data_IF_673216103459
#
_entry.id   IF_673216103459
#
_cell.length_a   1.000
_cell.length_b   1.000
_cell.length_c   1.000
_cell.angle_alpha   90.00
_cell.angle_beta   90.00
_cell.angle_gamma   90.00
#
_symmetry.space_group_name_H-M   'P 1'
#
loop_
_entity.id
_entity.type
_entity.pdbx_description
1 polymer ?
#
# COMPACT_ATOMS: atom_id res chain seq x y z
N UNK A 1 -20.95 18.93 -5.54
CA UNK A 1 -20.48 18.37 -7.26
C UNK A 1 -20.85 17.08 -7.55
N UNK A 2 -21.28 16.35 -8.60
CA UNK A 2 -21.49 15.01 -8.91
C UNK A 2 -19.95 15.12 -9.35
N UNK A 3 -18.49 14.03 -8.81
CA UNK A 3 -17.39 13.51 -9.37
C UNK A 3 -17.76 12.43 -10.51
N UNK A 4 -17.41 12.43 -11.59
CA UNK A 4 -17.17 11.31 -12.76
C UNK A 4 -17.14 10.03 -11.44
N UNK A 5 -17.36 9.17 -11.60
CA UNK A 5 -16.93 7.79 -11.56
C UNK A 5 -15.62 7.59 -10.87
N UNK A 6 -14.50 8.08 -11.61
CA UNK A 6 -13.18 8.08 -11.67
C UNK A 6 -12.39 9.42 -10.72
N UNK A 7 -13.11 9.94 -10.36
CA UNK A 7 -12.96 11.53 -9.79
C UNK A 7 -13.35 11.21 -8.12
N UNK A 8 -13.61 9.96 -7.21
CA UNK A 8 -14.06 10.34 -5.93
C UNK A 8 -13.46 10.10 -5.18
N UNK A 9 -11.88 10.12 -5.50
CA UNK A 9 -10.67 10.39 -4.32
C UNK A 9 -10.68 12.35 -4.05
N UNK A 10 -10.96 13.03 -5.10
CA UNK A 10 -10.88 13.99 -4.89
C UNK A 10 -11.40 15.35 -3.85
N UNK A 11 -12.96 14.26 -2.91
CA UNK A 11 -13.50 14.89 -2.14
C UNK A 11 -12.33 14.95 -0.67
N UNK A 12 -11.86 13.68 -0.62
CA UNK A 12 -10.36 13.36 0.43
C UNK A 12 -9.87 14.77 0.58
N UNK A 13 -9.21 15.51 -0.61
CA UNK A 13 -8.21 16.69 -0.67
C UNK A 13 -8.98 17.90 -0.43
N UNK A 14 -10.46 17.63 -0.94
CA UNK A 14 -11.17 19.12 -1.18
C UNK A 14 -11.75 19.58 0.86
N UNK A 15 -12.22 18.39 1.10
CA UNK A 15 -12.26 18.65 2.19
C UNK A 15 -12.21 17.09 3.64
N UNK A 16 -10.78 17.80 3.94
CA UNK A 16 -10.11 16.14 4.60
C UNK A 16 -11.23 15.87 6.17
N UNK A 17 -11.80 16.89 6.89
CA UNK A 17 -11.87 16.64 7.68
C UNK A 17 -13.66 15.97 7.88
N UNK A 18 -14.55 16.04 6.13
CA UNK A 18 -15.63 15.31 6.50
C UNK A 18 -15.70 13.84 6.51
N UNK A 19 -14.54 13.05 6.67
CA UNK A 19 -14.70 11.73 6.40
C UNK A 19 -13.37 11.15 7.38
N UNK A 20 -13.96 10.55 7.86
CA UNK A 20 -13.65 9.43 8.97
C UNK A 20 -12.70 8.65 8.28
N UNK A 21 -12.50 8.25 6.99
CA UNK A 21 -11.36 7.56 5.98
C UNK A 21 -10.04 8.52 6.04
N UNK A 22 -9.97 9.50 6.99
CA UNK A 22 -8.81 10.86 6.41
C UNK A 22 -8.41 10.17 7.81
N UNK A 23 -7.04 10.03 7.80
CA UNK A 23 -6.13 9.56 8.85
C UNK A 23 -5.32 10.80 9.33
N UNK A 24 -4.97 11.37 8.15
CA UNK A 24 -3.51 12.67 8.22
C UNK A 24 -4.10 13.39 7.13
N UNK A 25 -3.46 14.41 7.75
CA UNK A 25 -4.25 15.72 6.46
C UNK A 25 -2.74 16.67 7.13
N UNK A 26 -2.40 16.96 6.21
CA UNK A 26 -1.25 18.23 6.25
C UNK A 26 -1.68 19.38 4.87
N UNK A 27 -0.59 20.19 4.72
CA UNK A 27 -0.47 21.21 3.39
C UNK A 27 -0.11 20.34 2.20
N UNK A 28 0.73 19.64 2.20
CA UNK A 28 1.30 18.61 1.28
C UNK A 28 0.28 17.64 0.76
N UNK A 29 -0.33 16.64 1.51
CA UNK A 29 -1.15 15.50 1.40
C UNK A 29 -2.05 15.23 2.03
N UNK A 30 -3.03 14.21 1.71
CA UNK A 30 -4.10 13.79 2.64
C UNK A 30 -3.63 11.95 3.04
N UNK A 31 -3.77 11.50 3.95
CA UNK A 31 -3.70 10.04 4.17
C UNK A 31 -4.81 9.39 4.21
N UNK A 32 -5.40 8.42 3.62
CA UNK A 32 -6.68 7.72 3.94
C UNK A 32 -6.77 6.33 4.05
N UNK A 33 -7.47 5.58 4.42
CA UNK A 33 -8.12 4.21 4.60
C UNK A 33 -8.51 3.73 2.96
N UNK A 34 -7.60 3.11 1.91
CA UNK A 34 -8.61 2.65 1.18
C UNK A 34 -9.72 2.10 1.41
N UNK A 35 -10.88 2.39 0.41
CA UNK A 35 -12.11 1.95 0.76
C UNK A 35 -12.66 0.49 0.51
N UNK A 36 -11.66 0.17 -0.49
CA UNK A 36 -11.63 -1.38 -0.98
C UNK A 36 -10.19 -2.07 -1.17
N UNK A 37 -9.55 -2.28 0.45
CA UNK A 37 -8.52 -2.49 0.66
C UNK A 37 -8.18 -3.94 -0.10
N UNK A 38 -7.17 -4.00 -0.09
CA UNK A 38 -6.43 -5.62 -1.22
C UNK A 38 -5.63 -6.86 -0.09
N UNK A 39 -5.01 -5.91 0.79
CA UNK A 39 -4.41 -6.29 2.39
C UNK A 39 -4.62 -6.24 3.75
N UNK A 40 -4.63 -6.65 4.26
CA UNK A 40 -5.37 -6.19 6.11
C UNK A 40 -4.72 -4.97 6.39
N UNK A 41 -4.06 -4.32 5.63
CA UNK A 41 -3.99 -1.89 5.85
C UNK A 41 -3.50 -1.65 4.63
N UNK A 42 -4.31 -0.81 3.85
CA UNK A 42 -4.04 -0.55 2.64
C UNK A 42 -4.82 1.22 3.04
N UNK A 43 -3.49 1.93 2.88
CA UNK A 43 -3.42 3.30 3.06
C UNK A 43 -3.26 4.06 1.44
N UNK A 44 -4.08 4.85 0.89
CA UNK A 44 -3.62 5.77 -0.18
C UNK A 44 -3.39 7.22 0.50
N UNK A 45 -1.73 7.45 0.34
CA UNK A 45 -1.48 8.54 -0.41
C UNK A 45 -2.02 9.92 -1.54
N UNK A 46 -2.46 10.85 -0.94
CA UNK A 46 -2.85 11.89 -1.69
C UNK A 46 -2.33 12.93 -1.87
N UNK A 47 -1.89 13.72 -2.93
CA UNK A 47 -1.01 14.69 -3.08
C UNK A 47 -1.99 15.70 -3.10
N UNK A 48 -1.77 17.14 -2.53
CA UNK A 48 -2.68 18.51 -2.51
C UNK A 48 -1.84 19.28 -3.80
N UNK A 49 -1.96 19.00 -4.81
CA UNK A 49 -1.39 20.15 -5.98
C UNK A 49 -2.33 20.15 -7.21
N UNK A 50 -1.78 21.20 -7.87
CA UNK A 50 -2.06 21.30 -9.13
C UNK A 50 -1.82 20.42 -9.98
N UNK A 51 -1.02 19.18 -9.79
CA UNK A 51 -0.83 18.38 -11.12
C UNK A 51 -1.45 16.99 -10.06
N UNK A 52 -2.31 17.23 -9.50
CA UNK A 52 -3.26 15.87 -9.29
C UNK A 52 -4.28 15.39 -9.92
N UNK A 53 -3.98 15.96 -11.08
CA UNK A 53 -5.28 15.22 -12.30
C UNK A 53 -4.14 14.39 -13.79
N UNK A 54 -3.03 14.78 -13.23
CA UNK A 54 -1.47 14.10 -14.30
C UNK A 54 -1.68 12.61 -13.82
N UNK A 55 -1.23 12.04 -14.71
CA UNK A 55 -0.42 10.96 -14.90
C UNK A 55 0.54 10.65 -13.92
N UNK A 56 0.75 8.97 -13.08
CA UNK A 56 1.95 9.79 -11.97
C UNK A 56 3.25 10.30 -12.45
N UNK A 57 3.34 9.03 -13.75
CA UNK A 57 4.22 9.44 -14.59
C UNK A 57 4.94 10.64 -14.73
N UNK A 58 3.83 11.63 -15.09
CA UNK A 58 4.38 13.36 -15.61
C UNK A 58 4.01 13.96 -14.39
N UNK A 59 3.01 13.81 -13.05
CA UNK A 59 3.05 14.34 -12.18
C UNK A 59 4.49 14.33 -11.20
N UNK A 60 4.93 13.02 -11.15
CA UNK A 60 6.34 13.06 -10.37
C UNK A 60 7.65 13.77 -11.09
N UNK A 61 7.32 14.11 -12.16
CA UNK A 61 8.51 14.88 -12.92
C UNK A 61 8.85 16.20 -11.92
N UNK A 62 8.19 16.52 -11.37
CA UNK A 62 8.12 17.87 -10.54
C UNK A 62 8.87 17.17 -9.37
N UNK A 63 9.99 17.56 -8.90
CA UNK A 63 11.09 17.15 -8.18
C UNK A 63 10.80 17.33 -6.81
N UNK A 64 10.28 18.78 -6.57
CA UNK A 64 9.09 19.23 -5.13
C UNK A 64 8.25 18.34 -4.78
N UNK A 65 7.39 18.65 -5.43
CA UNK A 65 6.28 17.57 -5.72
C UNK A 65 6.70 15.97 -5.27
N UNK A 66 7.53 15.56 -5.52
CA UNK A 66 7.82 13.98 -5.41
C UNK A 66 8.56 13.90 -4.32
N UNK A 67 9.58 15.16 -3.61
CA UNK A 67 10.49 14.75 -2.24
C UNK A 67 9.28 14.97 -1.14
N UNK A 68 8.23 15.74 -1.55
CA UNK A 68 7.09 15.90 -0.65
C UNK A 68 6.48 14.73 -0.21
N UNK A 69 5.62 14.09 -1.62
CA UNK A 69 5.33 12.27 -1.66
C UNK A 69 6.16 11.98 -0.98
N UNK A 70 7.36 11.53 -0.81
CA UNK A 70 8.47 10.87 -0.12
C UNK A 70 8.46 10.67 1.13
N UNK A 71 8.45 12.22 1.41
CA UNK A 71 8.49 12.24 2.94
C UNK A 71 6.46 11.43 3.57
N UNK A 72 5.38 11.75 3.01
CA UNK A 72 4.15 11.36 3.18
C UNK A 72 4.10 9.91 3.17
N UNK A 73 4.88 9.33 2.59
CA UNK A 73 4.77 7.98 2.24
C UNK A 73 5.51 7.06 3.39
N UNK A 74 6.73 7.87 3.81
CA UNK A 74 7.66 7.16 4.84
C UNK A 74 6.55 7.23 6.38
N UNK A 75 6.07 8.55 6.56
CA UNK A 75 4.76 8.36 7.85
C UNK A 75 3.33 7.34 7.61
N UNK A 76 3.04 7.52 6.20
CA UNK A 76 1.94 6.18 5.41
C UNK A 76 2.24 4.81 6.27
N UNK A 77 3.57 4.58 5.96
CA UNK A 77 4.79 3.31 5.97
C UNK A 77 5.03 2.88 7.57
N UNK A 78 4.95 4.12 8.36
CA UNK A 78 5.42 4.42 9.40
C UNK A 78 3.40 3.96 10.35
N UNK A 79 2.06 4.55 9.98
CA UNK A 79 1.32 4.36 10.42
C UNK A 79 0.63 3.00 9.94
N UNK A 80 1.34 2.06 8.43
CA UNK A 80 0.72 0.73 8.63
C UNK A 80 1.63 -0.53 9.28
N UNK A 81 2.79 0.04 9.81
CA UNK A 81 3.40 -0.43 10.53
C UNK A 81 3.28 -0.76 11.89
N UNK A 82 2.48 0.75 12.43
CA UNK A 82 2.01 0.70 13.32
C UNK A 82 0.91 -0.63 13.69
N UNK A 83 -0.30 -0.24 12.62
CA UNK A 83 -1.52 -0.97 12.38
C UNK A 83 -1.81 -2.57 12.28
N UNK A 84 -0.09 -2.99 11.26
CA UNK A 84 0.41 -4.29 11.75
C UNK A 84 0.72 -4.92 13.08
N UNK A 85 1.47 -4.08 13.90
CA UNK A 85 1.76 -4.40 15.34
C UNK A 85 0.69 -4.51 15.77
N UNK A 86 -0.46 -3.54 15.67
CA UNK A 86 -1.88 -3.65 16.63
C UNK A 86 -2.70 -5.05 16.34
N UNK A 87 -2.76 -5.44 15.02
CA UNK A 87 -3.61 -6.40 14.34
C UNK A 87 -2.72 -7.83 14.75
N UNK A 88 -1.63 -7.97 14.56
CA UNK A 88 -0.76 -8.90 14.81
C UNK A 88 0.31 -9.21 15.71
N UNK A 89 0.36 -8.39 16.10
CA UNK A 89 1.57 -8.48 17.12
C UNK A 89 1.52 -9.42 18.70
N UNK A 90 0.37 -9.59 18.91
CA UNK A 90 0.10 -10.48 20.13
C UNK A 90 0.43 -11.97 19.34
N UNK A 91 0.10 -12.27 18.34
CA UNK A 91 0.30 -13.67 17.63
C UNK A 91 1.79 -13.76 17.06
N UNK A 92 2.68 -12.63 17.15
CA UNK A 92 4.12 -12.88 16.46
C UNK A 92 4.95 -13.15 17.43
N UNK A 93 5.76 -14.50 17.03
CA UNK A 93 7.04 -14.95 17.80
C UNK A 93 8.00 -13.51 17.98
N UNK A 94 8.19 -12.91 17.20
CA UNK A 94 9.36 -11.81 17.34
C UNK A 94 8.65 -10.69 17.78
N UNK A 95 7.56 -10.93 18.19
CA UNK A 95 7.11 -9.41 18.87
C UNK A 95 7.13 -10.09 20.42
N UNK A 96 6.96 -11.22 20.88
CA UNK A 96 6.98 -11.66 22.69
C UNK A 96 7.69 -10.99 23.03
N UNK A 97 8.78 -10.91 22.76
CA UNK A 97 10.06 -10.67 23.86
C UNK A 97 9.75 -9.02 24.36
N UNK A 98 9.04 -8.46 23.24
CA UNK A 98 8.62 -6.55 23.29
C UNK A 98 7.76 -6.59 24.33
N UNK A 99 6.45 -7.51 24.11
CA UNK A 99 5.29 -6.98 24.52
C UNK A 99 5.21 -7.51 25.57
N UNK A 100 6.24 -8.88 26.22
CA UNK A 100 6.50 -9.12 27.59
C UNK A 100 7.44 -7.98 28.60
N UNK A 101 8.19 -7.68 27.94
CA UNK A 101 8.63 -6.14 28.72
C UNK A 101 7.87 -5.12 29.00
N UNK A 102 6.79 -4.66 27.75
CA UNK A 102 6.14 -3.56 27.86
C UNK A 102 5.24 -3.83 28.93
N UNK A 103 4.47 -5.12 29.03
CA UNK A 103 3.33 -5.41 30.09
C UNK A 103 3.73 -6.21 31.29
N UNK A 104 5.35 -5.99 31.82
CA UNK A 104 5.65 -6.15 32.95
C UNK A 104 5.46 -5.16 34.07
N UNK A 105 5.39 -5.63 35.19
CA UNK A 105 4.76 -4.79 36.62
C UNK A 105 6.20 -3.33 36.40
N UNK A 106 7.23 -3.75 36.01
CA UNK A 106 8.39 -3.11 36.22
C UNK A 106 8.98 -2.66 34.82
N UNK A 107 8.28 -1.74 33.75
CA UNK A 107 9.04 -2.63 32.19
C UNK A 107 10.16 -1.44 32.36
N UNK A 108 11.02 -2.22 31.73
CA UNK A 108 12.37 -1.49 31.03
C UNK A 108 12.18 -0.12 30.35
N UNK A 109 13.26 0.92 30.76
CA UNK A 109 12.85 2.36 30.03
C UNK A 109 13.44 2.35 28.39
N UNK A 110 13.86 0.88 27.68
CA UNK A 110 14.12 0.77 26.73
C UNK A 110 13.59 -0.29 26.68
N UNK A 111 12.68 -0.59 25.60
CA UNK A 111 12.06 -1.84 25.34
C UNK A 111 13.11 -2.73 24.46
N UNK A 112 13.20 -4.26 24.60
CA UNK A 112 13.58 -4.90 23.40
C UNK A 112 13.03 -4.58 21.85
N UNK A 113 13.83 -5.10 20.59
CA UNK A 113 13.39 -4.80 19.58
C UNK A 113 12.16 -6.00 18.96
N UNK A 114 11.28 -5.35 18.34
CA UNK A 114 10.25 -6.44 18.29
C UNK A 114 10.23 -6.64 16.86
N UNK A 115 9.26 -7.17 15.89
CA UNK A 115 9.42 -7.54 14.67
C UNK A 115 9.64 -5.94 13.92
N UNK A 116 10.29 -5.77 12.64
CA UNK A 116 10.49 -5.15 11.70
C UNK A 116 8.81 -5.26 10.68
N UNK A 117 7.99 -4.30 11.25
CA UNK A 117 6.89 -4.28 10.65
C UNK A 117 7.24 -3.61 9.08
N UNK A 118 8.08 -2.90 9.12
CA UNK A 118 8.47 -2.05 8.27
C UNK A 118 8.88 -2.81 7.16
N UNK A 119 9.33 -3.79 7.05
CA UNK A 119 9.73 -4.98 6.04
C UNK A 119 8.70 -5.21 5.28
N UNK A 120 7.14 -5.06 5.89
CA UNK A 120 6.36 -6.10 5.79
C UNK A 120 5.42 -4.76 4.70
N UNK A 121 6.12 -4.06 3.83
CA UNK A 121 5.02 -2.69 3.85
C UNK A 121 5.85 -2.47 1.93
N UNK A 122 4.85 -3.05 0.94
CA UNK A 122 5.23 -2.51 -0.07
C UNK A 122 4.54 -0.79 -0.28
N UNK A 123 5.06 -0.29 -1.69
CA UNK A 123 4.54 1.23 -2.15
C UNK A 123 4.69 1.13 -3.29
N UNK A 124 4.16 2.39 -4.08
CA UNK A 124 4.18 2.89 -5.26
C UNK A 124 2.77 3.06 -5.94
N UNK A 125 2.84 3.73 -7.36
CA UNK A 125 2.05 3.85 -8.13
C UNK A 125 1.37 3.00 -9.17
N UNK A 126 0.13 2.67 -9.50
CA UNK A 126 -0.34 2.13 -10.53
C UNK A 126 0.31 2.73 -11.92
N UNK A 127 0.96 1.69 -12.62
CA UNK A 127 1.60 2.00 -14.63
C UNK A 127 0.53 2.60 -15.36
N UNK A 128 -1.20 2.11 -14.48
CA UNK A 128 -2.04 2.99 -15.22
C UNK A 128 -2.89 2.78 -14.25
N UNK A 129 -3.63 4.07 -13.39
CA UNK A 129 -4.35 4.42 -12.58
C UNK A 129 -6.21 3.84 -12.92
N UNK A 130 -6.45 3.76 -11.87
CA UNK A 130 -7.58 3.23 -11.78
C UNK A 130 -8.37 4.38 -11.72
N UNK A 131 -7.81 5.26 -10.32
CA UNK A 131 -8.58 6.90 -10.32
C UNK A 131 -7.85 7.96 -10.75
N UNK A 132 -8.70 9.08 -11.32
CA UNK A 132 -7.84 9.78 -12.10
C UNK A 132 -7.22 10.47 -11.15
N UNK A 133 -7.26 10.81 -10.20
CA UNK A 133 -6.66 11.91 -8.74
C UNK A 133 -5.61 10.75 -8.37
N UNK A 134 -3.68 11.66 -8.37
CA UNK A 134 -2.79 10.68 -8.23
C UNK A 134 -3.22 10.60 -6.82
N UNK A 135 -2.70 9.36 -7.02
CA UNK A 135 -2.69 8.44 -5.49
C UNK A 135 -1.16 7.17 -5.07
N UNK A 136 -0.93 7.13 -4.20
CA UNK A 136 0.46 6.29 -3.88
C UNK A 136 0.01 5.25 -3.24
N UNK A 137 0.13 3.61 -3.04
CA UNK A 137 -0.42 2.88 -2.33
C UNK A 137 0.77 2.56 -1.51
N UNK A 138 0.29 2.70 -0.23
CA UNK A 138 1.04 2.00 0.74
C UNK A 138 0.46 1.22 1.86
N UNK A 139 0.60 -0.52 1.57
CA UNK A 139 -0.39 -1.25 2.08
C UNK A 139 0.62 -2.51 2.57
N UNK A 140 0.45 -3.12 3.31
CA UNK A 140 0.87 -4.48 3.45
C UNK A 140 0.91 -5.60 2.93
N UNK A 141 1.87 -5.98 2.48
CA UNK A 141 2.13 -7.22 1.56
C UNK A 141 1.43 -8.03 1.29
N UNK A 142 0.82 -8.87 2.39
CA UNK A 142 0.04 -9.97 2.60
C UNK A 142 -1.32 -10.42 1.53
N UNK A 143 -1.92 -9.25 0.32
CA UNK A 143 -2.50 -9.13 -0.11
C UNK A 143 -4.04 -10.65 0.33
N UNK A 144 -4.58 -10.32 1.87
CA UNK A 144 -5.50 -10.72 2.28
C UNK A 144 -6.84 -9.78 2.71
N UNK A 145 -7.36 -9.60 1.74
CA UNK A 145 -8.83 -8.89 1.82
C UNK A 145 -9.74 -9.55 0.86
N UNK A 146 -11.57 -9.58 1.54
CA UNK A 146 -12.40 -9.90 0.52
C UNK A 146 -12.25 -8.91 -0.79
N UNK A 147 -12.06 -7.70 -0.89
CA UNK A 147 -12.31 -7.10 -1.44
C UNK A 147 -11.07 -7.31 -2.80
N UNK A 148 -10.03 -8.25 -2.80
CA UNK A 148 -9.02 -8.59 -3.74
C UNK A 148 -10.39 -10.07 -4.43
N UNK A 149 -10.62 -9.66 -5.42
CA UNK A 149 -12.38 -10.54 -6.26
C UNK A 149 -11.43 -10.80 -7.29
N UNK A 150 -10.23 -10.64 -8.43
CA UNK A 150 -10.09 -10.78 -9.80
C UNK A 150 -8.59 -10.67 -9.93
N UNK A 151 -8.16 -11.84 -10.72
CA UNK A 151 -6.36 -11.62 -11.10
C UNK A 151 -5.39 -10.15 -11.01
N UNK A 152 -6.27 -9.18 -11.65
CA UNK A 152 -6.29 -8.07 -12.16
C UNK A 152 -5.77 -7.15 -10.44
N UNK A 153 -6.37 -7.36 -9.72
CA UNK A 153 -6.58 -6.61 -8.54
C UNK A 153 -5.58 -7.44 -7.68
N UNK A 154 -4.62 -9.13 -7.92
CA UNK A 154 -3.23 -8.85 -7.39
C UNK A 154 -2.39 -8.78 -8.01
N UNK A 155 -2.50 -9.10 -9.42
CA UNK A 155 -0.82 -8.79 -10.36
C UNK A 155 -0.95 -7.03 -10.89
N UNK A 156 -2.08 -6.68 -9.88
CA UNK A 156 -2.02 -4.92 -10.10
C UNK A 156 -0.15 -4.75 -8.81
N UNK A 157 -0.82 -5.10 -7.59
CA UNK A 157 0.80 -5.02 -6.59
C UNK A 157 1.50 -6.14 -6.90
N UNK A 158 1.52 -7.43 -7.16
CA UNK A 158 2.56 -8.34 -7.31
C UNK A 158 3.21 -8.16 -8.46
N UNK A 159 3.14 -7.41 -9.76
CA UNK A 159 4.14 -7.31 -11.04
C UNK A 159 5.00 -5.69 -10.70
N UNK A 160 5.39 -5.37 -11.93
CA UNK A 160 5.91 -4.24 -12.35
C UNK A 160 4.98 -3.14 -12.80
N UNK A 161 3.32 -3.58 -12.70
CA UNK A 161 2.20 -2.49 -12.81
C UNK A 161 2.64 -1.79 -11.63
N UNK A 162 2.92 -2.31 -10.46
CA UNK A 162 3.21 -1.00 -8.95
C UNK A 162 4.29 -0.57 -9.35
N UNK A 163 4.51 0.40 -9.48
CA UNK A 163 5.64 1.73 -9.69
C UNK A 163 6.29 2.25 -8.36
N UNK A 164 7.30 1.30 -7.81
CA UNK A 164 7.72 2.36 -6.64
C UNK A 164 8.39 3.74 -6.75
N UNK A 165 8.57 4.45 -5.86
CA UNK A 165 8.65 5.90 -5.90
C UNK A 165 9.95 6.59 -6.10
N UNK A 166 10.83 5.47 -5.68
CA UNK A 166 12.66 5.05 -5.92
C UNK A 166 12.94 5.21 -7.40
N UNK A 167 12.17 5.16 -8.27
CA UNK A 167 12.14 4.66 -9.83
C UNK A 167 11.91 6.60 -10.09
N UNK A 168 11.14 7.12 -9.23
CA UNK A 168 10.85 8.12 -10.38
C UNK A 168 11.77 9.54 -9.98
N UNK A 169 11.85 10.77 -10.66
CA UNK A 169 11.62 10.67 -12.23
C UNK A 169 11.82 9.42 -13.12
N UNK A 170 10.66 9.20 -14.27
CA UNK A 170 11.34 7.99 -15.26
C UNK A 170 11.73 8.30 -16.28
N UNK A 171 13.01 7.94 -16.81
CA UNK A 171 13.48 8.35 -18.52
C UNK A 171 12.29 8.25 -19.09
N UNK A 172 12.48 9.10 -20.77
CA UNK A 172 11.40 8.94 -21.55
C UNK A 172 11.16 7.99 -21.98
N UNK A 173 12.37 6.99 -22.41
CA UNK A 173 12.41 5.57 -22.85
C UNK A 173 12.50 4.41 -21.48
N UNK A 174 12.31 4.63 -20.57
CA UNK A 174 12.33 3.68 -19.46
C UNK A 174 11.11 2.51 -19.99
N UNK A 175 11.55 1.27 -19.94
CA UNK A 175 10.52 0.26 -20.32
C UNK A 175 9.02 0.25 -19.52
N UNK A 176 9.12 0.98 -18.33
CA UNK A 176 7.90 0.77 -17.55
C UNK A 176 6.77 1.57 -17.83
N UNK A 177 7.07 2.81 -18.86
CA UNK A 177 6.07 3.45 -19.35
C UNK A 177 5.15 2.74 -20.45
N UNK A 178 6.05 1.61 -20.80
CA UNK A 178 4.98 0.50 -21.75
C UNK A 178 4.49 -0.21 -20.49
N UNK A 179 4.64 -0.87 -19.56
CA UNK A 179 4.37 -1.89 -18.66
C UNK A 179 2.75 -1.58 -19.03
N UNK A 180 2.67 -0.57 -18.54
CA UNK A 180 0.98 -0.48 -18.28
C UNK A 180 -0.08 -1.39 -19.43
N UNK A 181 0.95 -1.12 -20.88
CA UNK A 181 -0.81 -1.58 -21.56
C UNK A 181 -0.09 -3.07 -22.05
N UNK A 182 0.76 -3.53 -21.29
CA UNK A 182 1.04 -5.05 -21.53
C UNK A 182 -0.18 -5.76 -21.04
N UNK A 183 0.31 -7.14 -20.75
CA UNK A 183 -1.15 -8.03 -20.67
C UNK A 183 -0.85 -8.43 -18.84
N UNK A 184 -0.59 -7.30 -18.41
CA UNK A 184 0.05 -7.86 -16.60
C UNK A 184 -1.13 -8.23 -15.53
N UNK A 185 -2.49 -8.05 -16.38
CA UNK A 185 -3.89 -8.49 -16.21
C UNK A 185 -4.18 -9.46 -16.11
N UNK A 186 -3.29 -10.98 -16.84
CA UNK A 186 -3.73 -11.84 -17.40
C UNK A 186 -2.43 -12.60 -17.17
N UNK A 187 -1.00 -11.91 -16.37
CA UNK A 187 0.12 -13.04 -16.38
C UNK A 187 -0.47 -14.33 -15.33
N UNK A 188 0.12 -15.02 -14.68
CA UNK A 188 0.08 -16.22 -14.06
C UNK A 188 -0.03 -15.58 -12.28
N UNK A 189 -1.14 -15.94 -11.71
CA UNK A 189 -1.18 -15.85 -10.23
C UNK A 189 0.09 -16.44 -9.66
N UNK A 190 1.05 -15.28 -9.39
CA UNK A 190 2.19 -16.37 -8.26
C UNK A 190 2.22 -15.61 -7.05
N UNK A 191 2.23 -16.95 -5.98
CA UNK A 191 2.18 -16.07 -4.59
C UNK A 191 3.75 -15.33 -4.56
N UNK A 192 3.12 -14.40 -3.50
CA UNK A 192 4.33 -12.84 -3.02
C UNK A 192 5.48 -14.20 -2.53
N UNK A 193 4.84 -14.75 -1.70
CA UNK A 193 5.93 -15.61 -0.82
C UNK A 193 6.59 -16.92 -0.70
N UNK A 194 5.74 -17.71 -1.50
CA UNK A 194 6.21 -19.04 -1.72
C UNK A 194 6.80 -19.49 -3.04
N UNK A 195 6.35 -18.33 -3.86
CA UNK A 195 6.69 -18.18 -5.74
C UNK A 195 5.72 -19.47 -5.96
N UNK A 196 5.12 -20.32 -5.54
CA UNK A 196 3.96 -21.26 -6.14
C UNK A 196 2.70 -20.55 -7.25
N UNK A 197 3.05 -21.03 -8.20
CA UNK A 197 2.12 -20.55 -9.11
C UNK A 197 0.73 -20.80 -9.43
N UNK A 198 -0.49 -20.03 -9.54
CA UNK A 198 -1.80 -20.51 -9.71
C UNK A 198 -2.82 -20.08 -10.87
N UNK A 199 -1.57 -19.75 -11.58
CA UNK A 199 -2.48 -19.53 -13.13
C UNK A 199 -3.16 -18.72 -13.04
N UNK A 200 -4.71 -18.73 -13.50
CA UNK A 200 -5.59 -18.08 -13.73
C UNK A 200 -7.06 -18.18 -11.96
N UNK A 201 -6.24 -19.16 -11.31
CA UNK A 201 -7.15 -19.36 -9.98
C UNK A 201 -7.31 -18.83 -9.10
N UNK A 202 -7.83 -17.71 -8.86
CA UNK A 202 -7.79 -16.35 -8.07
C UNK A 202 -8.36 -17.01 -6.84
N UNK A 203 -9.58 -17.84 -7.12
CA UNK A 203 -9.99 -18.93 -5.47
C UNK A 203 -8.96 -19.76 -4.92
N UNK A 204 -8.36 -20.57 -5.42
CA UNK A 204 -7.30 -21.34 -4.99
C UNK A 204 -6.07 -20.29 -4.49
N UNK A 205 -5.33 -19.20 -5.11
CA UNK A 205 -4.50 -18.45 -4.47
C UNK A 205 -5.40 -17.87 -3.46
N UNK A 206 -6.35 -17.02 -3.06
CA UNK A 206 -6.91 -16.59 -1.52
C UNK A 206 -6.77 -17.66 -0.83
N UNK A 207 -7.44 -18.92 -1.08
CA UNK A 207 -7.26 -19.99 0.23
C UNK A 207 -5.66 -19.73 0.50
N UNK A 208 -4.70 -20.15 -0.62
CA UNK A 208 -3.26 -20.16 -0.30
C UNK A 208 -2.74 -19.05 0.48
N UNK A 209 -3.15 -17.34 -0.04
CA UNK A 209 -3.01 -16.72 0.57
C UNK A 209 -3.44 -16.03 2.32
N UNK A 210 -4.83 -16.90 2.45
CA UNK A 210 -5.00 -16.59 3.67
C UNK A 210 -3.90 -18.10 4.86
N UNK A 211 -3.34 -19.20 4.09
CA UNK A 211 -2.47 -20.21 4.98
C UNK A 211 -1.24 -19.25 5.38
N UNK A 212 -0.81 -19.04 4.51
CA UNK A 212 0.44 -18.17 4.34
C UNK A 212 0.43 -16.42 5.53
N UNK A 213 -0.99 -15.90 5.21
CA UNK A 213 -1.20 -14.95 6.63
C UNK A 213 -1.15 -15.54 7.80
N UNK A 214 -1.53 -16.69 8.07
CA UNK A 214 -1.55 -17.50 9.30
C UNK A 214 -0.40 -17.54 9.87
N UNK A 215 0.30 -18.04 8.64
CA UNK A 215 1.83 -18.30 8.98
C UNK A 215 2.44 -17.10 9.43
N UNK A 216 2.53 -16.26 8.36
CA UNK A 216 3.24 -14.64 8.46
C UNK A 216 2.80 -13.71 9.88
N UNK A 217 1.76 -13.94 10.32
CA UNK A 217 1.13 -13.22 10.69
C UNK A 217 1.70 -13.67 12.68
N UNK A 218 2.43 -15.33 12.28
CA UNK A 218 2.74 -15.93 13.85
C UNK A 218 4.54 -15.90 13.90
N UNK A 219 5.36 -15.25 12.84
CA UNK A 219 6.72 -15.07 12.64
C UNK A 219 7.05 -13.72 13.80
#
# INVERSE_FOLDING_TARGET
MSFDRRDGLGVYTADPYAYDRVLYNNENAVIIQDMFPKSSVHLLVLPKSDRNLLHPFKAFEDPQLLADIKVEVERAKQMVASELRRKYGQFSKSEQARIQARDADDPPEVLPEGRDWMKEIITGVHAVPSMNHLHVHVMSRDMVNDCLTRSAHYNSFQTSFLVPLEKFPLADDDPVRRIGYGPWHTVDLVCWRCKENFGNRVTKLKAHLAEEHDQWKRE
#
